data_IF_970338594824
#
_entry.id   IF_970338594824
#
_cell.length_a   1.000
_cell.length_b   1.000
_cell.length_c   1.000
_cell.angle_alpha   90.00
_cell.angle_beta   90.00
_cell.angle_gamma   90.00
#
_symmetry.space_group_name_H-M   'P 1'
#
loop_
_entity.id
_entity.type
_entity.pdbx_description
1 polymer ?
#
# COMPACT_ATOMS: atom_id res chain seq x y z
N UNK A 1 -5.01 5.28 4.81
CA UNK A 1 -5.77 4.18 4.47
C UNK A 1 -5.08 3.06 3.96
N UNK A 2 -5.77 1.92 4.15
CA UNK A 2 -4.87 0.75 4.16
C UNK A 2 -3.73 0.21 2.73
N UNK A 3 -4.82 0.62 1.77
CA UNK A 3 -3.75 0.57 0.49
C UNK A 3 -2.81 1.58 -0.23
N UNK A 4 -2.74 2.77 0.27
CA UNK A 4 -1.95 3.63 0.54
C UNK A 4 -0.80 3.06 1.51
N UNK A 5 -1.05 2.97 2.71
CA UNK A 5 -0.07 2.43 3.59
C UNK A 5 0.94 0.90 2.87
N UNK A 6 0.25 0.09 2.40
CA UNK A 6 0.37 -0.90 1.36
C UNK A 6 1.25 -0.33 0.65
N UNK A 7 1.38 0.78 -0.45
CA UNK A 7 2.37 1.06 -1.30
C UNK A 7 3.79 1.81 -0.29
N UNK A 8 3.41 2.62 0.72
CA UNK A 8 4.47 3.52 1.43
C UNK A 8 4.98 2.03 2.19
N UNK A 9 4.85 1.61 2.77
CA UNK A 9 5.62 0.19 3.13
C UNK A 9 6.40 -0.65 2.47
N UNK A 10 5.57 -0.92 0.97
CA UNK A 10 6.42 -1.56 -0.20
C UNK A 10 7.75 -0.55 -0.23
N UNK A 11 7.16 0.53 -0.50
CA UNK A 11 8.19 1.43 -0.90
C UNK A 11 9.65 1.48 0.14
N UNK A 12 9.07 1.80 1.11
CA UNK A 12 10.36 1.53 1.97
C UNK A 12 11.06 0.46 2.45
N UNK A 13 10.88 -0.96 1.92
CA UNK A 13 10.69 -2.14 1.95
C UNK A 13 12.16 -2.23 0.65
N UNK A 14 11.99 -1.69 -0.21
CA UNK A 14 12.69 -1.34 -1.51
C UNK A 14 13.77 -0.18 -1.16
N UNK A 15 13.70 0.91 -0.61
CA UNK A 15 15.08 1.31 -0.17
C UNK A 15 14.51 2.26 1.10
N UNK A 16 15.01 2.59 1.59
CA UNK A 16 15.11 3.20 2.99
C UNK A 16 14.77 4.87 2.85
N UNK A 17 15.06 5.41 1.34
CA UNK A 17 14.68 6.94 1.25
C UNK A 17 13.85 6.99 0.70
N UNK A 18 12.84 5.86 0.78
CA UNK A 18 11.32 6.18 0.50
C UNK A 18 10.61 6.50 1.84
N UNK A 19 11.37 6.23 2.97
CA UNK A 19 10.81 6.62 4.15
C UNK A 19 10.91 8.34 4.45
N UNK A 20 12.20 8.81 3.82
CA UNK A 20 12.63 9.97 3.94
C UNK A 20 11.11 10.79 2.84
N UNK A 21 11.09 10.85 1.91
CA UNK A 21 9.79 11.26 1.36
C UNK A 21 8.67 10.99 2.07
N UNK A 22 8.36 10.15 2.28
CA UNK A 22 7.26 10.34 3.34
C UNK A 22 6.82 11.03 4.48
N UNK A 23 8.38 11.19 5.57
CA UNK A 23 8.76 12.14 6.25
C UNK A 23 8.36 13.32 5.89
N UNK A 24 9.47 14.06 4.73
CA UNK A 24 9.08 15.42 4.01
C UNK A 24 7.86 15.57 3.85
N UNK A 25 6.95 14.86 3.21
CA UNK A 25 5.81 15.06 3.36
C UNK A 25 4.55 15.39 3.97
N UNK A 26 4.31 15.05 5.16
CA UNK A 26 4.11 14.70 6.40
C UNK A 26 4.23 16.19 7.54
N UNK A 27 6.01 16.00 7.40
CA UNK A 27 6.07 17.79 7.79
C UNK A 27 5.40 18.58 7.36
N UNK A 28 5.43 18.63 6.01
CA UNK A 28 5.33 19.51 5.06
C UNK A 28 3.56 19.77 4.98
N UNK A 29 2.71 18.96 5.31
CA UNK A 29 1.71 18.86 5.13
C UNK A 29 1.18 19.34 6.94
N UNK A 30 1.68 19.06 8.22
CA UNK A 30 1.22 19.51 9.56
C UNK A 30 1.56 20.94 9.23
N UNK A 31 2.68 21.73 8.76
CA UNK A 31 3.30 22.79 8.94
C UNK A 31 2.12 23.70 8.47
N UNK A 32 1.53 23.61 6.87
CA UNK A 32 0.52 24.16 6.27
C UNK A 32 -0.47 23.96 6.90
N UNK A 33 -0.81 22.49 7.59
CA UNK A 33 -2.51 22.71 7.89
C UNK A 33 -2.51 22.84 9.23
N UNK A 34 -1.44 23.79 9.69
CA UNK A 34 -1.50 24.25 10.85
C UNK A 34 -1.79 25.90 11.07
N UNK A 35 -1.02 26.30 9.89
CA UNK A 35 -1.25 27.60 8.75
C UNK A 35 -3.15 28.14 8.58
N UNK A 36 -3.18 26.90 7.71
CA UNK A 36 -4.88 26.19 7.30
C UNK A 36 -5.54 27.01 8.46
N UNK A 37 -5.73 25.99 9.64
CA UNK A 37 -6.59 26.36 11.24
C UNK A 37 -5.99 27.86 11.67
N UNK A 38 -4.62 28.56 11.44
CA UNK A 38 -5.03 29.43 12.29
C UNK A 38 -5.34 30.25 10.99
N UNK A 39 -5.43 30.90 10.15
CA UNK A 39 -6.08 31.52 9.25
C UNK A 39 -7.78 31.94 9.35
N UNK A 40 -8.55 30.70 10.26
CA UNK A 40 -9.92 31.03 10.42
C UNK A 40 -10.90 31.47 9.10
N UNK A 41 -10.49 30.61 8.30
CA UNK A 41 -10.99 30.54 6.71
C UNK A 41 -10.80 32.11 5.81
N UNK A 42 -9.86 32.12 6.61
CA UNK A 42 -9.40 33.91 5.94
C UNK A 42 -8.65 34.35 5.24
N UNK A 43 -8.17 34.89 3.90
CA UNK A 43 -7.40 34.74 3.04
C UNK A 43 -6.45 36.23 3.39
N UNK A 44 -5.42 36.54 4.57
CA UNK A 44 -4.71 37.34 4.34
C UNK A 44 -2.98 37.38 3.47
N UNK A 45 -2.50 38.92 3.47
CA UNK A 45 -1.78 38.58 2.56
C UNK A 45 -0.57 37.81 3.04
N UNK A 46 -0.19 38.24 4.04
CA UNK A 46 1.14 37.39 5.12
C UNK A 46 0.67 35.95 4.78
N UNK A 47 -0.49 35.37 5.44
CA UNK A 47 -1.09 34.36 5.01
C UNK A 47 -0.75 33.72 3.42
N UNK A 48 -1.17 34.01 2.63
CA UNK A 48 -1.11 33.57 1.05
C UNK A 48 0.43 33.72 1.13
N UNK A 49 1.51 34.69 1.15
CA UNK A 49 3.13 34.60 0.83
C UNK A 49 2.93 33.27 1.56
N UNK A 50 2.84 33.17 2.82
CA UNK A 50 3.05 31.47 3.36
C UNK A 50 2.55 30.11 2.90
N UNK A 51 1.34 30.71 2.97
CA UNK A 51 0.85 29.06 1.53
C UNK A 51 1.65 28.80 0.76
N UNK A 52 2.45 30.18 -0.43
CA UNK A 52 2.98 29.68 -1.46
C UNK A 52 4.57 29.14 -1.08
N UNK A 53 5.10 29.20 -0.07
CA UNK A 53 6.30 28.84 0.48
C UNK A 53 5.86 27.12 1.07
N UNK A 54 4.97 26.63 1.44
CA UNK A 54 4.46 25.81 1.81
C UNK A 54 3.86 24.87 0.81
N UNK A 55 3.39 25.12 -0.16
CA UNK A 55 2.98 25.30 -1.10
C UNK A 55 4.28 24.14 -2.56
N UNK A 56 5.01 25.21 -2.66
CA UNK A 56 6.28 24.89 -3.20
C UNK A 56 6.47 23.92 -2.39
N UNK A 57 6.89 23.66 -1.07
CA UNK A 57 7.94 22.19 -0.42
C UNK A 57 6.58 20.88 -0.89
N UNK A 58 5.62 21.34 -0.67
CA UNK A 58 4.49 20.24 -0.81
C UNK A 58 4.48 19.64 -2.08
N UNK A 59 4.68 20.63 -3.44
CA UNK A 59 4.71 20.11 -4.45
C UNK A 59 6.25 19.32 -4.66
N UNK A 60 7.26 19.96 -4.31
CA UNK A 60 8.56 19.16 -4.10
C UNK A 60 7.88 17.53 -3.63
N UNK A 61 7.92 17.57 -2.59
CA UNK A 61 7.72 16.05 -1.58
C UNK A 61 6.87 15.25 -2.31
N UNK A 62 5.62 16.06 -2.43
CA UNK A 62 4.20 15.11 -3.22
C UNK A 62 4.98 14.87 -4.30
N UNK A 63 5.08 15.39 -5.28
CA UNK A 63 5.00 14.65 -7.11
C UNK A 63 6.26 13.33 -6.91
N UNK A 64 7.60 13.77 -5.87
CA UNK A 64 8.69 12.59 -5.81
C UNK A 64 7.47 11.58 -5.14
N UNK A 65 7.26 11.42 -4.04
CA UNK A 65 6.25 10.49 -3.59
C UNK A 65 5.10 9.91 -4.56
N UNK A 66 4.39 10.34 -5.71
CA UNK A 66 3.03 10.04 -6.53
C UNK A 66 4.30 9.21 -7.53
N UNK A 67 5.42 10.05 -8.03
CA UNK A 67 6.01 9.17 -9.23
C UNK A 67 6.89 8.04 -8.58
N UNK A 68 7.31 7.62 -7.21
CA UNK A 68 7.68 6.34 -6.59
C UNK A 68 6.65 6.06 -6.44
N UNK A 69 5.11 5.70 -6.22
CA UNK A 69 4.46 5.24 -6.11
C UNK A 69 3.67 4.87 -7.34
N UNK A 70 3.99 5.55 -8.42
CA UNK A 70 3.43 4.78 -9.81
C UNK A 70 4.43 4.47 -10.78
N UNK A 71 5.75 3.97 -10.15
CA UNK A 71 7.20 3.34 -10.82
C UNK A 71 6.53 2.16 -9.80
N UNK A 72 6.16 1.82 -8.64
CA UNK A 72 5.88 0.47 -7.58
C UNK A 72 4.52 -0.21 -8.10
N UNK A 73 3.44 0.54 -8.63
CA UNK A 73 2.41 0.34 -9.45
C UNK A 73 3.00 -0.41 -10.64
N UNK A 74 3.52 0.21 -11.83
CA UNK A 74 4.15 -0.54 -12.83
C UNK A 74 5.05 -1.57 -12.67
N UNK A 75 6.03 -1.90 -11.51
CA UNK A 75 6.67 -2.76 -11.28
C UNK A 75 5.85 -4.10 -10.56
N UNK A 76 4.83 -3.72 -10.25
CA UNK A 76 3.78 -4.52 -9.43
C UNK A 76 3.02 -5.46 -10.34
N UNK A 77 2.02 -4.93 -11.41
CA UNK A 77 1.25 -5.13 -12.40
C UNK A 77 1.64 -6.33 -12.90
N UNK A 78 3.07 -6.68 -13.76
CA UNK A 78 3.46 -7.50 -14.26
C UNK A 78 3.51 -9.15 -13.29
N UNK A 79 3.84 -9.05 -12.16
CA UNK A 79 3.49 -10.38 -11.34
C UNK A 79 2.33 -10.08 -10.62
N UNK A 80 1.28 -9.54 -10.26
CA UNK A 80 0.51 -9.34 -9.66
C UNK A 80 -0.71 -10.33 -10.58
N UNK A 81 -1.03 -10.20 -11.33
CA UNK A 81 -1.86 -11.06 -12.14
C UNK A 81 -1.12 -12.26 -12.01
N UNK A 82 -0.30 -12.72 -11.98
CA UNK A 82 0.45 -14.14 -11.70
C UNK A 82 -0.11 -14.80 -10.62
N UNK A 83 0.29 -13.98 -9.46
CA UNK A 83 0.49 -13.97 -8.52
C UNK A 83 -1.18 -14.23 -7.67
N UNK A 84 -2.44 -13.71 -8.46
CA UNK A 84 -3.15 -13.78 -8.26
C UNK A 84 -4.13 -15.01 -8.85
N UNK A 85 -3.67 -15.31 -9.77
CA UNK A 85 -4.21 -16.49 -11.02
C UNK A 85 -3.58 -17.87 -10.06
N UNK A 86 -2.24 -17.58 -9.58
CA UNK A 86 -1.66 -19.11 -8.88
C UNK A 86 -2.96 -19.01 -7.65
N UNK A 87 -2.64 -17.73 -6.57
CA UNK A 87 -3.82 -18.16 -5.34
C UNK A 87 -5.34 -18.00 -5.49
N UNK A 88 -6.14 -17.67 -6.35
CA UNK A 88 -7.38 -17.82 -6.82
C UNK A 88 -7.49 -18.92 -7.40
N UNK A 89 -6.48 -19.69 -7.98
CA UNK A 89 -6.95 -20.62 -8.95
C UNK A 89 -7.45 -20.28 -10.06
N UNK A 90 -7.88 -19.02 -10.53
CA UNK A 90 -9.11 -18.88 -11.60
C UNK A 90 -7.78 -17.72 -12.07
N UNK A 91 -7.73 -17.82 -13.48
CA UNK A 91 -7.24 -16.82 -14.47
C UNK A 91 -8.51 -15.45 -14.47
N UNK A 92 -7.44 -14.38 -13.98
CA UNK A 92 -8.36 -13.25 -14.47
C UNK A 92 -7.54 -11.97 -14.47
N UNK A 93 -7.50 -10.97 -15.48
CA UNK A 93 -7.35 -9.87 -15.74
C UNK A 93 -7.11 -8.82 -14.41
N UNK A 94 -6.03 -9.18 -13.46
CA UNK A 94 -6.04 -8.45 -12.53
C UNK A 94 -5.14 -7.00 -12.79
N UNK A 95 -5.28 -5.88 -12.19
CA UNK A 95 -4.48 -4.72 -12.71
C UNK A 95 -4.70 -3.87 -11.61
N UNK A 96 -3.60 -3.46 -10.62
CA UNK A 96 -4.10 -2.02 -10.10
C UNK A 96 -3.21 -0.46 -10.81
N UNK A 97 -3.99 0.51 -10.26
CA UNK A 97 -4.08 1.46 -10.99
C UNK A 97 -3.70 2.55 -9.49
N UNK A 98 -2.87 3.65 -10.22
CA UNK A 98 -2.45 5.07 -9.47
C UNK A 98 -2.34 5.80 -10.36
N UNK A 99 -3.64 6.65 -10.38
CA UNK A 99 -3.33 7.58 -11.26
C UNK A 99 -4.65 8.67 -10.71
N UNK A 100 -3.85 9.30 -9.87
CA UNK A 100 -4.41 10.63 -8.43
C UNK A 100 -5.15 11.82 -9.64
N UNK A 101 -6.33 12.16 -9.16
CA UNK A 101 -6.87 13.57 -10.26
C UNK A 101 -6.30 14.44 -10.36
N UNK A 102 -5.07 15.18 -9.28
CA UNK A 102 -4.48 16.17 -9.47
C UNK A 102 -3.28 15.70 -10.57
N UNK A 103 -3.00 14.49 -11.23
CA UNK A 103 -1.67 14.59 -12.08
C UNK A 103 -1.88 15.03 -13.61
N UNK A 104 -3.02 14.97 -14.10
CA UNK A 104 -3.40 15.41 -15.18
C UNK A 104 -2.50 16.93 -15.09
N UNK A 105 -3.04 18.50 -14.32
CA UNK A 105 -2.57 19.12 -14.35
C UNK A 105 -1.35 19.83 -13.38
N UNK A 106 -0.84 18.41 -12.52
CA UNK A 106 -0.06 18.44 -11.86
C UNK A 106 -0.30 19.21 -10.30
N UNK A 107 0.54 18.79 -9.38
CA UNK A 107 0.36 18.97 -8.09
C UNK A 107 0.16 20.78 -7.15
N UNK A 108 1.19 21.66 -8.38
CA UNK A 108 0.81 22.86 -7.83
C UNK A 108 -0.59 23.67 -8.18
N UNK A 109 -0.97 23.68 -9.58
CA UNK A 109 -2.19 24.02 -9.93
C UNK A 109 -3.36 23.55 -9.77
N UNK A 110 -3.11 22.53 -8.68
CA UNK A 110 -4.48 21.53 -7.91
C UNK A 110 -4.28 22.01 -6.49
N UNK A 111 -3.54 22.30 -5.73
CA UNK A 111 -3.59 23.27 -4.54
C UNK A 111 -3.63 24.42 -4.69
N UNK A 112 -3.44 25.55 -5.90
CA UNK A 112 -3.83 26.97 -6.43
C UNK A 112 -5.20 26.55 -6.24
N UNK A 113 -6.12 25.78 -6.84
CA UNK A 113 -7.70 25.74 -6.95
C UNK A 113 -8.39 25.45 -5.78
N UNK A 114 -7.42 24.29 -5.43
CA UNK A 114 -8.01 23.63 -3.76
C UNK A 114 -7.97 24.70 -2.58
N UNK A 115 -6.95 26.24 -2.53
CA UNK A 115 -6.67 26.82 -2.01
C UNK A 115 -8.13 27.34 -0.97
N UNK A 116 -9.22 27.95 -2.15
CA UNK A 116 -10.57 28.08 -0.88
C UNK A 116 -11.52 27.22 -0.09
N UNK A 117 -10.98 25.81 -0.44
CA UNK A 117 -11.65 24.92 0.25
C UNK A 117 -10.94 24.64 1.32
N UNK A 118 -9.28 24.47 1.08
CA UNK A 118 -8.65 23.80 2.36
C UNK A 118 -8.36 25.56 3.15
N UNK A 119 -8.65 26.31 3.29
CA UNK A 119 -8.68 27.54 4.03
C UNK A 119 -10.03 27.26 4.86
N UNK A 120 -11.11 27.06 3.91
CA UNK A 120 -12.74 26.68 4.89
C UNK A 120 -12.39 25.75 5.97
N UNK A 121 -12.08 24.83 5.40
CA UNK A 121 -12.10 23.38 5.90
C UNK A 121 -10.68 23.33 6.96
N UNK A 122 -9.86 24.29 7.08
CA UNK A 122 -8.73 24.13 7.59
C UNK A 122 -7.75 23.19 7.58
N UNK A 123 -7.67 22.44 6.20
CA UNK A 123 -6.95 20.97 6.17
C UNK A 123 -6.67 21.00 4.44
N UNK A 124 -5.44 20.24 4.32
CA UNK A 124 -4.96 20.37 2.96
C UNK A 124 -6.11 18.74 1.89
N UNK A 125 -6.76 19.26 1.27
CA UNK A 125 -7.68 18.54 0.14
C UNK A 125 -7.13 17.74 -0.77
N UNK A 126 -5.95 18.13 -0.97
CA UNK A 126 -5.72 17.71 -2.55
C UNK A 126 -4.10 17.31 -2.30
N UNK A 127 -3.46 16.18 -2.71
CA UNK A 127 -1.94 15.33 -3.03
C UNK A 127 -2.01 14.68 -2.32
N UNK A 128 -0.73 13.58 -2.17
CA UNK A 128 -0.67 12.41 -2.08
C UNK A 128 -0.94 11.44 -0.92
N UNK A 129 -1.46 12.41 -0.09
CA UNK A 129 -1.65 11.64 0.78
C UNK A 129 -3.56 11.61 1.25
N UNK A 130 -4.23 12.56 -0.24
CA UNK A 130 -5.24 11.91 -0.32
C UNK A 130 -5.87 10.91 -1.54
N UNK A 131 -5.11 10.38 -1.98
CA UNK A 131 -4.62 9.62 -3.46
C UNK A 131 -5.34 8.06 -2.84
N UNK A 132 -5.87 7.39 -3.96
CA UNK A 132 -6.01 6.11 -3.65
C UNK A 132 -5.34 5.20 -4.73
N UNK A 133 -5.52 3.78 -4.55
CA UNK A 133 -4.93 2.77 -4.93
C UNK A 133 -5.88 1.90 -5.61
N UNK A 134 -6.27 1.82 -7.22
CA UNK A 134 -7.66 1.20 -7.68
C UNK A 134 -6.96 -0.24 -8.02
N UNK A 135 -8.33 -0.78 -7.92
CA UNK A 135 -8.10 -2.63 -7.85
C UNK A 135 -8.89 -3.23 -8.56
N UNK A 136 -8.62 -3.28 -9.57
CA UNK A 136 -9.55 -4.40 -11.00
C UNK A 136 -9.57 -5.70 -10.77
N UNK A 137 -10.42 -6.74 -11.29
CA UNK A 137 -10.41 -7.86 -11.39
C UNK A 137 -11.62 -7.99 -12.59
N UNK A 138 -10.68 -8.95 -13.87
CA UNK A 138 -11.72 -8.87 -14.54
C UNK A 138 -12.06 -7.34 -15.72
N UNK A 139 -11.44 -6.33 -15.27
CA UNK A 139 -11.89 -5.24 -15.68
C UNK A 139 -12.62 -4.44 -14.54
N UNK A 140 -13.36 -4.99 -13.45
CA UNK A 140 -14.21 -4.64 -12.27
C UNK A 140 -13.66 -3.91 -11.63
N UNK A 141 -14.32 -2.59 -10.56
CA UNK A 141 -13.85 -2.46 -9.59
C UNK A 141 -14.19 -3.36 -8.16
N UNK A 142 -12.72 -4.37 -8.11
CA UNK A 142 -12.56 -5.31 -6.77
C UNK A 142 -13.40 -5.09 -5.40
N UNK A 143 -13.39 -3.57 -4.69
CA UNK A 143 -14.16 -3.03 -3.87
C UNK A 143 -15.47 -3.28 -3.72
N UNK A 144 -15.92 -3.01 -5.21
CA UNK A 144 -17.63 -3.42 -5.19
C UNK A 144 -17.98 -4.49 -5.88
N UNK A 145 -17.23 -5.40 -6.27
CA UNK A 145 -17.88 -5.86 -7.47
C UNK A 145 -17.01 -7.68 -7.09
N UNK A 146 -16.02 -7.64 -6.63
CA UNK A 146 -15.51 -8.84 -6.37
C UNK A 146 -16.25 -9.52 -5.03
N UNK A 147 -16.27 -10.94 -4.88
CA UNK A 147 -16.71 -11.70 -3.55
C UNK A 147 -16.01 -11.54 -2.61
N UNK A 148 -15.91 -11.71 -1.46
CA UNK A 148 -14.98 -12.47 -0.15
C UNK A 148 -13.66 -13.20 -0.60
N UNK A 149 -13.83 -14.19 -1.17
CA UNK A 149 -12.68 -14.98 -1.60
C UNK A 149 -11.95 -14.08 -2.83
N UNK A 150 -12.36 -13.64 -3.42
CA UNK A 150 -11.85 -13.35 -4.59
C UNK A 150 -10.89 -11.72 -3.58
N UNK A 151 -11.27 -10.69 -2.89
CA UNK A 151 -10.94 -10.04 -1.82
C UNK A 151 -9.90 -10.35 -1.35
N UNK A 152 -9.81 -11.32 -0.67
CA UNK A 152 -8.62 -12.21 0.06
C UNK A 152 -7.64 -12.46 -0.85
N UNK A 153 -8.00 -13.03 -1.78
CA UNK A 153 -6.72 -13.84 -3.08
C UNK A 153 -6.23 -12.53 -3.44
N UNK A 154 -6.90 -11.42 -4.01
CA UNK A 154 -6.45 -10.54 -4.52
C UNK A 154 -5.27 -9.66 -3.30
N UNK A 155 -5.64 -9.60 -1.80
CA UNK A 155 -4.95 -9.08 -1.17
C UNK A 155 -3.56 -9.84 -0.26
N UNK A 156 -3.83 -11.62 -0.89
CA UNK A 156 -2.62 -12.25 -0.61
C UNK A 156 -1.89 -11.96 -1.94
N UNK A 157 -2.21 -12.13 -3.17
CA UNK A 157 -1.69 -11.81 -4.12
C UNK A 157 -0.88 -9.94 -4.52
N UNK A 158 -1.16 -9.41 -3.91
CA UNK A 158 -0.67 -8.27 -3.66
C UNK A 158 0.77 -8.26 -2.77
N UNK A 159 0.52 -9.19 -1.65
CA UNK A 159 1.96 -9.50 -0.40
C UNK A 159 2.95 -10.22 -1.68
N UNK A 160 2.22 -11.15 -2.16
CA UNK A 160 3.15 -12.22 -3.04
C UNK A 160 3.92 -11.33 -3.89
N UNK A 161 3.45 -10.75 -4.51
CA UNK A 161 3.81 -9.59 -5.86
C UNK A 161 4.48 -8.37 -5.48
N UNK A 162 4.10 -7.76 -3.94
CA UNK A 162 5.30 -6.93 -3.28
C UNK A 162 6.60 -7.83 -3.05
N UNK A 163 6.36 -8.91 -2.32
CA UNK A 163 7.71 -10.02 -2.39
C UNK A 163 8.74 -10.21 -3.42
N UNK A 164 8.00 -10.55 -4.49
CA UNK A 164 8.39 -10.53 -6.02
C UNK A 164 9.53 -9.05 -5.99
N UNK A 165 8.50 -7.80 -5.98
CA UNK A 165 9.15 -7.11 -6.78
C UNK A 165 10.43 -6.13 -5.46
N UNK A 166 10.00 -6.91 -4.44
CA UNK A 166 11.82 -6.56 -3.23
C UNK A 166 12.80 -7.38 -3.68
N UNK A 167 12.40 -8.25 -3.69
CA UNK A 167 13.14 -9.70 -4.26
C UNK A 167 13.97 -9.34 -5.34
N UNK A 168 13.63 -9.05 -6.28
CA UNK A 168 14.10 -8.56 -7.83
C UNK A 168 14.81 -6.94 -7.62
N UNK A 169 14.57 -6.32 -6.89
CA UNK A 169 15.10 -5.13 -6.79
C UNK A 169 16.40 -5.06 -5.63
N UNK A 170 16.19 -6.10 -4.42
CA UNK A 170 17.50 -5.99 -3.36
C UNK A 170 18.74 -7.05 -3.73
N UNK A 171 18.01 -8.48 -4.64
CA UNK A 171 18.94 -9.53 -4.45
C UNK A 171 18.99 -10.07 -3.05
N UNK A 172 17.90 -9.38 -1.98
CA UNK A 172 17.56 -10.20 -0.75
C UNK A 172 16.12 -10.81 -1.20
N UNK A 173 15.96 -12.18 -0.68
CA UNK A 173 14.38 -12.23 -0.54
C UNK A 173 14.53 -11.65 0.99
N UNK A 174 13.11 -11.31 1.27
CA UNK A 174 12.17 -10.84 2.74
C UNK A 174 11.90 -11.87 3.12
N UNK A 175 11.42 -11.74 4.75
CA UNK A 175 10.78 -12.58 5.55
C UNK A 175 9.24 -12.77 5.11
N UNK A 176 8.66 -13.72 4.76
CA UNK A 176 7.02 -13.32 4.76
C UNK A 176 6.75 -13.90 5.84
N UNK A 177 5.85 -13.18 6.57
CA UNK A 177 4.87 -13.11 7.41
C UNK A 177 3.24 -13.46 7.08
N UNK A 178 2.81 -14.35 7.40
CA UNK A 178 1.30 -15.27 7.19
C UNK A 178 0.98 -15.35 8.94
N UNK A 179 -0.02 -14.13 8.96
CA UNK A 179 -0.91 -14.21 10.33
C UNK A 179 -2.20 -14.75 9.79
N UNK A 180 -2.54 -16.00 10.62
CA UNK A 180 -3.49 -16.43 10.41
C UNK A 180 -4.83 -16.98 8.85
N UNK A 181 -3.93 -16.25 7.94
CA UNK A 181 -4.50 -16.21 6.33
C UNK A 181 -5.27 -17.24 6.00
N UNK A 182 -4.88 -18.84 6.86
CA UNK A 182 -5.04 -20.08 6.61
C UNK A 182 -6.69 -19.82 6.92
N UNK A 183 -7.03 -20.12 7.89
CA UNK A 183 -8.62 -20.19 8.46
C UNK A 183 -9.28 -18.82 7.42
N UNK A 184 -9.10 -18.06 6.20
CA UNK A 184 -9.66 -17.52 5.92
C UNK A 184 -10.13 -18.22 4.58
N UNK A 185 -9.19 -19.23 4.05
CA UNK A 185 -8.93 -19.42 2.84
C UNK A 185 -9.46 -21.31 2.45
N UNK A 186 -10.54 -21.54 1.94
CA UNK A 186 -11.17 -22.58 0.94
C UNK A 186 -9.60 -23.82 1.11
N UNK A 187 -9.74 -25.06 1.38
CA UNK A 187 -8.62 -26.22 1.02
C UNK A 187 -8.32 -25.85 -0.12
N UNK A 188 -8.49 -25.78 -1.06
CA UNK A 188 -7.51 -25.44 -2.59
C UNK A 188 -7.20 -24.24 -2.76
N UNK A 189 -7.74 -22.89 -2.12
CA UNK A 189 -6.53 -21.83 -1.95
C UNK A 189 -5.86 -22.01 -1.45
N UNK A 190 -6.41 -22.69 -0.33
CA UNK A 190 -4.88 -22.97 0.78
C UNK A 190 -3.85 -23.34 0.14
N UNK A 191 -4.24 -24.59 -0.37
CA UNK A 191 -2.96 -25.69 -1.02
C UNK A 191 -2.47 -24.59 -2.09
N UNK A 192 -3.23 -23.89 -2.85
CA UNK A 192 -2.47 -23.02 -3.56
C UNK A 192 -1.56 -22.11 -3.31
N UNK A 193 -2.14 -21.42 -2.35
CA UNK A 193 -1.06 -20.50 -1.86
C UNK A 193 0.09 -21.34 -0.96
N UNK A 194 0.40 -22.57 -0.54
CA UNK A 194 1.31 -22.90 0.02
C UNK A 194 2.17 -23.26 -1.45
N UNK A 195 1.93 -23.29 -2.38
CA UNK A 195 2.87 -24.13 -3.48
C UNK A 195 2.89 -22.58 -4.50
N UNK A 196 2.95 -21.37 -3.87
CA UNK A 196 3.04 -20.32 -4.44
C UNK A 196 3.84 -19.20 -3.81
N UNK A 197 4.32 -19.62 -2.34
CA UNK A 197 5.19 -19.63 -1.68
C UNK A 197 6.27 -19.02 -2.33
N UNK A 198 6.71 -17.16 -2.39
CA UNK A 198 8.12 -17.71 -2.82
C UNK A 198 9.76 -18.63 -2.17
N UNK A 199 10.42 -18.50 -2.70
CA UNK A 199 11.71 -19.19 -2.23
C UNK A 199 12.09 -18.15 -1.11
N UNK A 200 12.67 -18.71 0.25
CA UNK A 200 13.21 -18.02 1.51
C UNK A 200 12.25 -17.92 2.55
N UNK A 201 12.75 -17.50 3.63
CA UNK A 201 12.08 -17.62 4.66
C UNK A 201 10.37 -17.14 5.17
N UNK A 202 9.50 -18.14 5.20
CA UNK A 202 8.10 -17.93 5.56
C UNK A 202 7.64 -18.40 7.25
N UNK A 203 7.05 -17.07 7.76
CA UNK A 203 6.81 -17.57 8.95
C UNK A 203 5.03 -17.40 8.98
N UNK A 204 4.71 -18.80 9.50
CA UNK A 204 2.92 -18.91 9.57
C UNK A 204 2.40 -18.63 10.84
N UNK A 205 1.70 -17.98 11.29
CA UNK A 205 1.07 -18.37 12.88
C UNK A 205 -0.52 -18.59 12.49
N UNK A 206 -0.86 -19.81 13.20
CA UNK A 206 -2.31 -20.26 13.01
C UNK A 206 -3.00 -20.70 14.04
N UNK A 207 -4.53 -20.50 14.74
CA UNK A 207 -5.52 -20.92 15.55
C UNK A 207 -5.97 -22.37 15.30
N UNK A 208 -5.59 -22.67 14.16
CA UNK A 208 -6.45 -23.77 13.67
C UNK A 208 -5.91 -24.90 13.45
N UNK A 209 -4.51 -25.05 13.58
CA UNK A 209 -3.61 -26.05 13.15
C UNK A 209 -2.86 -25.78 11.80
N UNK A 210 -1.59 -26.62 10.81
CA UNK A 210 -0.99 -26.25 9.53
C UNK A 210 -1.94 -26.81 8.86
N UNK A 211 -2.24 -25.83 7.61
CA UNK A 211 -2.97 -26.39 6.13
C UNK A 211 -2.41 -27.23 6.03
N UNK A 212 -3.43 -28.63 5.10
CA UNK A 212 -2.90 -29.75 4.84
C UNK A 212 -2.47 -29.44 3.41
N UNK A 213 -0.83 -30.41 3.48
CA UNK A 213 0.17 -30.10 2.67
C UNK A 213 1.16 -28.91 2.92
N UNK A 214 1.38 -28.10 3.94
CA UNK A 214 2.33 -27.64 4.60
C UNK A 214 3.38 -28.57 5.15
N UNK A 215 4.78 -28.14 4.62
CA UNK A 215 5.99 -28.69 5.82
C UNK A 215 6.93 -27.97 6.14
N UNK A 216 6.69 -27.75 7.82
CA UNK A 216 7.52 -26.40 8.05
C UNK A 216 8.88 -27.76 8.72
N UNK A 217 9.92 -26.65 8.01
CA UNK A 217 10.93 -26.71 8.78
C UNK A 217 11.11 -26.67 10.25
N UNK A 218 10.26 -26.29 11.46
CA UNK A 218 10.35 -26.19 12.65
C UNK A 218 8.28 -25.66 12.74
N UNK A 219 7.86 -26.40 14.06
CA UNK A 219 7.04 -25.80 14.28
C UNK A 219 6.98 -25.09 15.80
N UNK A 220 6.49 -24.04 16.35
CA UNK A 220 6.24 -23.69 17.48
C UNK A 220 4.75 -23.53 18.10
N UNK A 221 4.91 -23.67 19.17
CA UNK A 221 3.48 -23.60 19.77
C UNK A 221 3.87 -22.26 20.66
N UNK A 222 2.54 -21.63 20.81
CA UNK A 222 2.70 -20.20 21.53
C UNK A 222 1.31 -20.26 22.56
N UNK A 223 1.60 -20.77 23.88
CA UNK A 223 0.56 -20.43 25.22
C UNK A 223 1.21 -19.39 26.13
N UNK A 224 -0.33 -18.50 26.27
CA UNK A 224 0.07 -17.63 27.46
C UNK A 224 1.33 -16.97 27.50
N UNK A 225 1.90 -16.26 26.59
CA UNK A 225 2.45 -15.48 26.07
C UNK A 225 3.99 -16.59 25.69
N UNK A 226 4.06 -17.34 26.19
CA UNK A 226 5.50 -18.25 25.60
C UNK A 226 5.61 -19.07 24.73
N UNK A 227 6.75 -19.03 24.17
CA UNK A 227 7.05 -20.01 22.80
C UNK A 227 7.79 -20.97 22.82
N UNK A 228 7.60 -22.07 22.62
CA UNK A 228 7.86 -23.53 22.77
C UNK A 228 7.95 -24.29 21.46
N UNK A 229 9.48 -25.30 21.34
CA UNK A 229 8.70 -25.74 20.03
C UNK A 229 7.46 -26.83 20.30
N UNK A 230 6.88 -27.02 19.00
CA UNK A 230 6.13 -27.62 18.93
C UNK A 230 6.23 -29.20 18.59
N UNK A 231 6.03 -30.19 18.86
CA UNK A 231 6.06 -31.24 18.32
C UNK A 231 5.55 -31.72 17.12
#
# INVERSE_FOLDING_TARGET
GARRGYLDDTLVSLHARHDQLRGDLDKVLRQRGALLKQSGGRLGDDIALTLDVFDAKLVAAGEALAAARRQLVADLNPVLATAYDQVARTAAHVRATYDPPWAAEGLAAALVASRRDDLRRGVTTVGPHRDELELEIGGLPARTHASQGEQRSLALALRLAAHHVVTAATDASPVLLLDDVFSELDPDRSDALLRSLPEGQTILSTASGLPPGAVPGAVLEVREGTVRPGG
#
